data_IF_647246912487
#
_entry.id   IF_647246912487
#
_cell.length_a   1.000
_cell.length_b   1.000
_cell.length_c   1.000
_cell.angle_alpha   90.00
_cell.angle_beta   90.00
_cell.angle_gamma   90.00
#
_symmetry.space_group_name_H-M   'P 1'
#
loop_
_entity.id
_entity.type
_entity.pdbx_description
1 polymer ?
#
# COMPACT_ATOMS: atom_id res chain seq x y z
N UNK A 1 -32.75 -10.23 12.41
CA UNK A 1 -31.50 -10.50 12.35
C UNK A 1 -31.38 -9.55 11.46
N UNK A 2 -31.08 -8.46 10.63
CA UNK A 2 -31.31 -7.98 9.87
C UNK A 2 -29.90 -6.82 9.87
N UNK A 3 -28.67 -6.82 10.42
CA UNK A 3 -28.04 -5.75 10.57
C UNK A 3 -26.65 -5.80 10.50
N UNK A 4 -26.29 -6.61 10.04
CA UNK A 4 -25.07 -7.35 9.77
C UNK A 4 -24.48 -7.66 8.34
N UNK A 5 -25.44 -7.69 7.46
CA UNK A 5 -25.35 -7.46 5.70
C UNK A 5 -25.01 -6.41 5.10
N UNK A 6 -25.40 -5.31 5.75
CA UNK A 6 -25.29 -3.92 5.36
C UNK A 6 -24.10 -3.30 5.71
N UNK A 7 -23.02 -3.57 6.93
CA UNK A 7 -22.14 -2.25 6.76
C UNK A 7 -21.25 -3.34 6.21
N UNK A 8 -21.10 -4.97 6.23
CA UNK A 8 -20.10 -5.71 5.25
C UNK A 8 -19.90 -5.33 4.12
N UNK A 9 -21.51 -5.06 3.19
CA UNK A 9 -21.00 -4.60 1.62
C UNK A 9 -20.14 -3.64 1.78
N UNK A 10 -20.81 -2.70 2.89
CA UNK A 10 -20.21 -0.89 2.46
C UNK A 10 -18.30 -0.71 2.77
N UNK A 11 -17.94 -1.22 3.67
CA UNK A 11 -16.52 -1.49 3.89
C UNK A 11 -16.31 -2.22 2.57
N UNK A 12 -16.30 -2.93 2.46
CA UNK A 12 -15.73 -4.16 1.00
C UNK A 12 -15.97 -3.24 0.13
N UNK A 13 -16.80 -2.85 -0.26
CA UNK A 13 -16.30 -1.84 -1.33
C UNK A 13 -15.76 -0.40 -1.37
N UNK A 14 -15.27 0.11 -0.07
CA UNK A 14 -14.55 1.29 0.45
C UNK A 14 -13.40 0.45 0.04
N UNK A 15 -12.71 -0.67 0.08
CA UNK A 15 -11.29 -1.15 0.51
C UNK A 15 -11.47 -1.77 -0.82
N UNK A 16 -12.17 -1.94 -1.99
CA UNK A 16 -11.84 -2.36 -3.21
C UNK A 16 -11.16 -0.91 -3.87
N UNK A 17 -12.02 0.77 -3.54
CA UNK A 17 -11.56 1.42 -4.03
C UNK A 17 -10.34 1.64 -3.88
N UNK A 18 -9.97 1.82 -2.39
CA UNK A 18 -8.70 2.35 -2.17
C UNK A 18 -7.46 1.49 -2.57
N UNK A 19 -7.89 -0.04 -2.61
CA UNK A 19 -7.08 -0.76 -3.69
C UNK A 19 -6.53 -0.17 -5.36
N UNK A 20 -7.76 -0.01 -5.42
CA UNK A 20 -7.76 0.84 -7.27
C UNK A 20 -6.75 2.11 -6.99
N UNK A 21 -6.68 2.92 -5.88
CA UNK A 21 -6.37 3.97 -5.96
C UNK A 21 -4.64 3.87 -5.83
N UNK A 22 -4.41 2.79 -4.46
CA UNK A 22 -3.06 2.16 -4.85
C UNK A 22 -2.53 1.43 -6.20
N UNK A 23 -3.12 0.86 -7.10
CA UNK A 23 -3.02 0.13 -8.18
C UNK A 23 -2.66 1.24 -9.30
N UNK A 24 -3.40 2.58 -8.99
CA UNK A 24 -3.02 3.52 -10.06
C UNK A 24 -1.71 4.07 -9.54
N UNK A 25 -1.84 4.47 -8.71
CA UNK A 25 -0.59 5.04 -8.15
C UNK A 25 0.70 4.27 -8.16
N UNK A 26 0.46 2.53 -8.41
CA UNK A 26 1.86 2.15 -8.14
C UNK A 26 2.12 1.89 -9.83
N UNK A 27 0.92 2.20 -11.28
CA UNK A 27 0.82 2.06 -12.32
C UNK A 27 1.29 3.75 -12.76
N UNK A 28 1.28 4.40 -12.43
CA UNK A 28 1.86 5.88 -12.99
C UNK A 28 3.30 6.11 -12.82
N UNK A 29 3.71 4.78 -11.91
CA UNK A 29 5.62 4.94 -12.12
C UNK A 29 6.12 3.23 -11.23
N UNK A 30 5.70 2.18 -12.83
CA UNK A 30 6.19 0.63 -12.08
C UNK A 30 7.45 0.31 -11.66
N UNK A 31 8.71 1.21 -12.15
CA UNK A 31 10.07 1.31 -12.22
C UNK A 31 10.56 1.95 -10.88
N UNK A 32 9.89 2.44 -10.34
CA UNK A 32 10.10 3.21 -8.95
C UNK A 32 10.37 1.78 -7.72
N UNK A 33 10.94 2.55 -6.30
CA UNK A 33 10.72 1.81 -5.30
C UNK A 33 9.76 2.37 -4.49
N UNK A 34 8.84 1.75 -3.49
CA UNK A 34 8.03 1.82 -2.67
C UNK A 34 8.53 1.83 -1.34
N UNK A 35 7.63 2.60 -0.37
CA UNK A 35 7.87 2.47 0.97
C UNK A 35 5.85 2.21 1.41
N UNK A 36 5.87 1.05 2.24
CA UNK A 36 4.60 0.78 3.08
C UNK A 36 5.01 1.37 4.33
N UNK A 37 4.18 2.53 4.95
CA UNK A 37 4.19 3.18 6.61
C UNK A 37 2.77 2.49 7.25
N UNK A 38 3.03 1.79 7.96
CA UNK A 38 2.16 1.59 8.55
C UNK A 38 1.35 2.34 9.42
N UNK A 39 2.47 3.24 10.14
CA UNK A 39 2.08 4.23 11.35
C UNK A 39 1.23 4.84 10.46
N UNK A 40 1.37 5.63 9.38
CA UNK A 40 1.10 6.69 8.54
C UNK A 40 -0.20 6.07 7.82
N UNK A 41 -0.26 4.74 7.58
CA UNK A 41 -0.99 4.26 6.64
C UNK A 41 -1.13 4.77 5.32
N UNK A 42 0.50 5.07 4.54
CA UNK A 42 0.72 5.62 3.15
C UNK A 42 1.27 4.66 2.51
N UNK A 43 1.32 4.79 1.52
CA UNK A 43 2.29 4.40 0.38
C UNK A 43 2.95 5.45 -0.05
N UNK A 44 4.38 5.51 -0.14
CA UNK A 44 5.27 6.42 -0.78
C UNK A 44 6.34 5.82 -1.82
N UNK A 45 5.64 6.65 -3.08
CA UNK A 45 7.01 6.33 -3.69
C UNK A 45 8.75 6.91 -3.94
N UNK A 46 9.64 6.00 -4.30
CA UNK A 46 11.10 6.55 -3.73
C UNK A 46 11.53 7.38 -5.20
N UNK A 47 11.79 8.46 -4.97
CA UNK A 47 12.85 9.15 -6.85
C UNK A 47 14.22 9.38 -6.30
N UNK A 48 14.90 8.83 -7.69
CA UNK A 48 16.44 8.74 -7.06
C UNK A 48 17.22 9.91 -7.12
N UNK A 49 16.19 11.33 -6.35
CA UNK A 49 16.37 11.64 -5.92
C UNK A 49 16.71 12.30 -4.43
N UNK A 50 15.96 11.12 -4.11
CA UNK A 50 15.51 11.68 -2.37
C UNK A 50 14.37 11.95 -2.21
N UNK A 51 13.79 12.28 -2.97
CA UNK A 51 12.40 13.30 -2.78
C UNK A 51 11.44 11.87 -2.92
N UNK A 52 10.11 11.66 -2.13
CA UNK A 52 9.24 11.11 -2.12
C UNK A 52 7.65 11.56 -2.41
N UNK A 53 6.78 10.91 -3.14
CA UNK A 53 5.11 11.55 -3.02
C UNK A 53 4.54 10.29 -2.38
N UNK A 54 4.15 10.14 -1.57
CA UNK A 54 3.13 9.62 -0.59
C UNK A 54 1.73 9.78 -0.83
N UNK A 55 0.82 8.48 -0.68
CA UNK A 55 -0.50 8.88 -0.82
C UNK A 55 -1.18 7.90 0.58
N UNK A 56 -2.18 8.60 1.53
CA UNK A 56 -2.60 7.97 2.46
C UNK A 56 -3.63 7.55 1.60
N UNK A 57 -3.80 5.77 2.31
CA UNK A 57 -5.25 4.80 2.24
C UNK A 57 -5.59 4.44 3.49
N UNK A 58 -6.65 4.47 3.07
CA UNK A 58 -7.33 3.53 4.49
C UNK A 58 -7.43 1.90 4.50
N UNK A 59 -6.39 1.72 3.97
CA UNK A 59 -5.98 0.06 3.84
C UNK A 59 -5.10 -0.09 5.41
N UNK A 60 -5.17 -1.55 5.93
CA UNK A 60 -4.43 -1.92 6.28
C UNK A 60 -3.01 -2.69 6.17
N UNK A 61 -2.44 -2.71 6.56
CA UNK A 61 -0.55 -3.21 6.05
C UNK A 61 -0.92 -3.98 5.28
N UNK A 62 -1.50 -5.34 5.65
CA UNK A 62 -1.53 -6.33 4.97
C UNK A 62 -2.29 -6.36 3.81
N UNK A 63 -3.24 -5.41 3.39
CA UNK A 63 -3.87 -5.14 2.18
C UNK A 63 -2.65 -4.29 1.36
N UNK A 64 -2.23 -3.67 2.06
CA UNK A 64 -1.22 -2.74 1.05
C UNK A 64 -0.13 -3.63 0.74
N UNK A 65 0.26 -4.60 1.67
CA UNK A 65 1.06 -5.37 1.24
C UNK A 65 1.17 -6.72 -0.27
N UNK A 66 0.01 -7.19 0.25
CA UNK A 66 -1.03 -8.25 -0.19
C UNK A 66 -1.06 -7.68 -2.31
N UNK A 67 -1.44 -6.59 -1.63
CA UNK A 67 -1.03 -5.68 -3.36
C UNK A 67 -0.11 -5.50 -4.04
N UNK A 68 0.96 -4.85 -3.19
CA UNK A 68 2.08 -4.69 -3.68
C UNK A 68 2.49 -6.32 -4.76
N UNK A 69 2.00 -7.08 -3.95
CA UNK A 69 2.62 -8.44 -4.13
C UNK A 69 2.15 -8.89 -5.46
N UNK A 70 1.07 -8.78 -5.84
CA UNK A 70 -0.27 -9.01 -6.79
C UNK A 70 0.70 -7.90 -7.98
N UNK A 71 0.96 -6.95 -7.86
CA UNK A 71 1.44 -6.04 -8.71
C UNK A 71 3.33 -6.35 -8.94
N UNK A 72 3.55 -7.40 -8.83
CA UNK A 72 5.37 -7.97 -9.33
C UNK A 72 5.96 -7.02 -8.23
N UNK A 73 5.80 -6.83 -6.78
CA UNK A 73 7.02 -6.06 -5.79
C UNK A 73 7.40 -7.27 -4.95
N UNK A 74 8.44 -7.21 -4.58
CA UNK A 74 8.72 -7.89 -2.89
C UNK A 74 9.06 -6.97 -2.30
N UNK A 75 8.45 -6.92 -1.06
CA UNK A 75 8.27 -6.45 -0.12
C UNK A 75 8.98 -6.95 1.17
N UNK A 76 9.70 -6.03 1.83
CA UNK A 76 10.37 -6.42 3.15
C UNK A 76 10.82 -5.74 4.29
N UNK A 77 11.08 -5.99 5.28
CA UNK A 77 11.91 -4.89 6.17
C UNK A 77 12.81 -4.66 6.31
N UNK A 78 13.52 -3.22 6.16
CA UNK A 78 14.62 -2.85 5.75
C UNK A 78 15.80 -3.47 6.94
N UNK A 79 16.68 -3.51 6.97
CA UNK A 79 17.73 -4.08 7.72
C UNK A 79 17.89 -3.36 8.87
N UNK A 80 17.71 -2.19 9.10
CA UNK A 80 17.43 -1.30 10.15
C UNK A 80 16.58 -1.32 11.25
N UNK A 81 16.64 -2.27 12.41
CA UNK A 81 15.38 -2.90 13.36
C UNK A 81 14.94 -2.01 13.63
N UNK A 82 15.36 -0.28 13.70
CA UNK A 82 14.61 1.09 14.25
C UNK A 82 13.29 1.24 13.41
N UNK A 83 13.56 0.88 11.72
CA UNK A 83 12.78 0.92 11.13
C UNK A 83 11.47 -0.03 10.85
N UNK A 84 10.26 0.52 10.84
CA UNK A 84 8.43 -0.01 10.92
C UNK A 84 8.34 0.34 9.67
N UNK A 85 8.90 0.50 8.55
CA UNK A 85 8.31 0.74 7.39
C UNK A 85 8.60 -0.65 6.17
N UNK A 86 7.95 -0.98 5.18
CA UNK A 86 8.64 -1.77 4.26
C UNK A 86 8.94 -1.29 3.20
N UNK A 87 10.11 -1.90 2.41
CA UNK A 87 10.61 -1.57 1.28
C UNK A 87 10.22 -2.85 0.45
N UNK A 88 9.88 -1.79 -0.58
CA UNK A 88 8.70 -2.39 -1.99
C UNK A 88 9.78 -2.36 -3.28
N UNK A 89 10.28 -3.61 -3.47
CA UNK A 89 10.97 -3.78 -5.17
C UNK A 89 9.96 -4.43 -6.30
N UNK A 90 10.12 -4.02 -7.47
CA UNK A 90 9.97 -4.52 -8.78
C UNK A 90 10.80 -6.14 -8.78
N UNK A 91 9.89 -7.13 -8.69
CA UNK A 91 10.82 -8.30 -9.15
C UNK A 91 10.32 -8.62 -10.97
#
# INVERSE_FOLDING_TARGET
>A
MSSSDNETNNNQNLIEKELDRLDKFVKDAPGNEYTIDQKEQELCRNFSGGQEQCIKLHLEYTQMFSKMQELGFFCQLPMDPTKTYMECRRV
#
